data_IF_723968329226
#
_entry.id   IF_723968329226
#
_cell.length_a   1.000
_cell.length_b   1.000
_cell.length_c   1.000
_cell.angle_alpha   90.00
_cell.angle_beta   90.00
_cell.angle_gamma   90.00
#
_symmetry.space_group_name_H-M   'P 1'
#
loop_
_entity.id
_entity.type
_entity.pdbx_description
1 polymer ?
#
# COMPACT_ATOMS: atom_id res chain seq x y z
N UNK A 1 19.12 -1.64 21.58
CA UNK A 1 19.06 -0.44 20.88
C UNK A 1 19.54 0.77 21.20
N UNK A 2 19.89 1.38 19.65
CA UNK A 2 21.25 2.82 19.83
C UNK A 2 20.25 4.02 20.32
N UNK A 3 20.99 4.87 21.04
CA UNK A 3 20.29 6.14 20.65
C UNK A 3 20.23 7.10 19.69
N UNK A 4 19.04 7.37 18.67
CA UNK A 4 18.97 8.23 17.71
C UNK A 4 20.18 9.45 17.27
N UNK A 5 20.09 9.91 18.35
CA UNK A 5 21.27 11.18 18.02
C UNK A 5 22.50 10.91 17.35
N UNK A 6 22.81 9.75 17.94
CA UNK A 6 23.88 9.58 17.35
C UNK A 6 24.09 8.63 16.23
N UNK A 7 23.33 8.26 15.83
CA UNK A 7 23.13 7.30 14.57
C UNK A 7 21.85 7.69 13.74
N UNK A 8 21.90 9.32 13.62
CA UNK A 8 21.16 9.77 12.57
C UNK A 8 20.85 9.32 11.27
N UNK A 9 22.27 8.92 10.66
CA UNK A 9 22.58 8.19 9.23
C UNK A 9 21.89 6.54 9.70
N UNK A 10 21.86 6.54 10.51
CA UNK A 10 21.03 4.90 10.56
C UNK A 10 19.54 4.41 10.31
N UNK A 11 18.82 5.42 10.60
CA UNK A 11 17.41 5.62 10.57
C UNK A 11 16.98 5.09 9.25
N UNK A 12 15.89 4.54 9.00
CA UNK A 12 15.07 4.08 7.76
C UNK A 12 13.78 4.94 7.65
N UNK A 13 13.62 5.92 6.91
CA UNK A 13 12.17 6.46 6.75
C UNK A 13 11.31 5.55 5.38
N UNK A 14 9.70 5.48 5.37
CA UNK A 14 9.14 5.55 4.25
C UNK A 14 7.83 6.53 4.16
N UNK A 15 7.00 6.62 3.45
CA UNK A 15 6.17 7.41 3.00
C UNK A 15 6.53 9.14 3.03
N UNK A 16 7.93 9.52 3.17
CA UNK A 16 7.97 10.50 3.06
C UNK A 16 7.67 11.43 1.60
N UNK A 17 7.19 12.71 2.00
CA UNK A 17 6.52 13.83 1.36
C UNK A 17 7.51 14.93 1.48
N UNK A 18 8.34 15.12 1.14
CA UNK A 18 8.98 16.44 1.28
C UNK A 18 7.72 17.92 0.48
N UNK A 19 7.86 18.89 1.47
CA UNK A 19 6.93 20.25 1.52
C UNK A 19 7.96 21.45 1.29
N UNK A 20 7.34 22.33 1.10
CA UNK A 20 7.98 23.33 0.86
C UNK A 20 7.68 24.68 1.76
N UNK A 21 8.92 25.61 2.17
CA UNK A 21 8.87 26.56 3.08
C UNK A 21 7.25 27.11 3.21
N UNK A 22 7.25 27.43 2.01
CA UNK A 22 5.92 27.95 2.39
C UNK A 22 4.44 27.64 2.82
N UNK A 23 4.58 26.46 2.68
CA UNK A 23 3.83 25.75 3.80
C UNK A 23 3.85 26.23 5.13
N UNK A 24 4.98 25.84 5.66
CA UNK A 24 5.22 26.18 7.29
C UNK A 24 5.02 28.27 7.38
N UNK A 25 5.02 28.85 6.40
CA UNK A 25 5.53 30.00 6.29
C UNK A 25 3.14 30.44 6.79
N UNK A 26 3.17 29.63 5.77
CA UNK A 26 0.92 30.03 5.94
C UNK A 26 0.52 29.41 7.80
N UNK A 27 1.32 28.49 7.64
CA UNK A 27 0.84 27.26 9.32
C UNK A 27 0.94 28.76 9.92
N UNK A 28 2.52 29.39 10.01
CA UNK A 28 3.23 30.55 11.44
C UNK A 28 2.24 31.73 11.18
N UNK A 29 2.11 32.17 10.19
CA UNK A 29 1.05 33.05 10.15
C UNK A 29 -0.21 32.95 10.36
N UNK A 30 -0.93 31.72 10.21
CA UNK A 30 -2.42 31.63 10.55
C UNK A 30 -2.44 31.44 12.05
N UNK A 31 -1.77 30.70 12.84
CA UNK A 31 -1.41 30.15 14.10
C UNK A 31 -0.57 31.32 14.74
N UNK A 32 0.18 32.46 14.66
CA UNK A 32 0.69 33.30 14.95
C UNK A 32 1.52 33.10 16.06
N UNK A 33 2.65 32.17 15.24
CA UNK A 33 3.77 30.99 15.65
C UNK A 33 4.97 31.09 15.08
N UNK A 34 6.50 30.99 15.65
CA UNK A 34 7.31 30.73 14.75
C UNK A 34 7.83 29.57 15.08
N UNK A 35 7.76 28.22 13.97
CA UNK A 35 8.71 27.30 14.28
C UNK A 35 10.50 27.46 14.65
N UNK A 36 11.00 27.25 15.33
CA UNK A 36 12.70 26.70 15.38
C UNK A 36 13.26 26.75 14.00
N UNK A 37 14.24 27.22 13.43
CA UNK A 37 14.33 26.90 11.61
C UNK A 37 15.27 25.26 11.80
N UNK A 38 15.60 24.84 12.75
CA UNK A 38 16.45 23.49 12.62
C UNK A 38 14.88 22.68 12.08
N UNK A 39 14.08 22.73 13.24
CA UNK A 39 12.65 21.85 13.16
C UNK A 39 11.88 22.29 11.65
N UNK A 40 11.95 23.75 11.79
CA UNK A 40 11.51 23.62 9.71
C UNK A 40 12.28 22.86 8.82
N UNK A 41 13.51 22.76 8.93
CA UNK A 41 14.63 22.31 8.30
C UNK A 41 14.24 20.51 8.14
N UNK A 42 13.84 20.18 9.30
CA UNK A 42 13.95 18.56 9.38
C UNK A 42 12.47 17.93 9.08
N UNK A 43 11.42 18.98 9.99
CA UNK A 43 9.97 18.69 9.70
C UNK A 43 9.52 18.47 7.88
N UNK A 44 10.13 19.89 7.21
CA UNK A 44 9.74 19.70 5.78
C UNK A 44 10.49 18.65 5.13
N UNK A 45 11.84 18.24 5.45
CA UNK A 45 12.23 16.78 4.32
C UNK A 45 11.39 15.35 5.03
N UNK A 46 11.08 15.21 6.34
CA UNK A 46 10.91 14.68 7.06
C UNK A 46 8.82 14.25 6.99
N UNK A 47 8.35 14.91 6.22
CA UNK A 47 7.04 15.54 6.46
C UNK A 47 6.19 14.35 6.18
N UNK A 48 5.24 13.67 7.08
CA UNK A 48 4.51 12.29 7.00
C UNK A 48 5.25 11.60 6.89
N UNK A 49 6.79 11.42 7.18
CA UNK A 49 7.61 10.34 6.67
C UNK A 49 6.77 8.93 8.64
N UNK A 50 7.09 7.85 8.17
CA UNK A 50 6.93 6.60 9.12
C UNK A 50 7.99 6.29 8.89
N UNK A 51 9.25 6.09 10.56
CA UNK A 51 10.45 5.61 10.62
C UNK A 51 10.07 3.90 10.82
N UNK A 52 10.69 2.74 10.40
CA UNK A 52 10.99 1.51 10.18
C UNK A 52 11.48 1.15 11.12
N UNK A 53 12.54 1.74 11.66
CA UNK A 53 13.38 1.18 12.77
C UNK A 53 13.96 1.81 13.71
N UNK A 54 12.99 2.92 13.48
CA UNK A 54 12.85 3.93 15.34
C UNK A 54 11.66 3.85 16.19
N UNK A 55 11.67 3.78 17.30
CA UNK A 55 10.80 4.02 18.10
C UNK A 55 10.90 5.21 19.05
N UNK A 56 10.10 5.69 19.63
CA UNK A 56 9.59 6.78 20.81
C UNK A 56 9.42 5.84 21.86
N UNK A 57 10.29 6.22 23.00
CA UNK A 57 10.13 5.71 24.27
C UNK A 57 10.30 6.54 25.36
N UNK A 58 9.47 6.43 25.82
CA UNK A 58 9.13 7.36 27.39
C UNK A 58 8.24 7.15 28.09
N UNK A 59 8.70 6.91 29.42
CA UNK A 59 7.94 6.35 30.59
C UNK A 59 7.63 4.85 30.74
N UNK A 60 8.01 3.90 29.87
CA UNK A 60 7.95 2.66 29.43
C UNK A 60 7.39 2.54 28.56
N UNK A 61 6.76 4.10 28.16
CA UNK A 61 5.56 3.20 26.35
C UNK A 61 6.83 3.72 25.64
N UNK A 62 6.05 2.87 24.13
CA UNK A 62 7.33 2.82 23.22
C UNK A 62 6.31 2.40 21.86
N UNK A 63 6.80 3.73 21.16
CA UNK A 63 5.94 3.50 19.64
C UNK A 63 6.52 4.25 18.49
N UNK A 64 6.49 3.31 17.04
CA UNK A 64 7.25 3.43 15.65
C UNK A 64 6.88 5.16 15.41
N UNK A 65 7.74 6.19 15.22
CA UNK A 65 7.56 7.28 15.01
C UNK A 65 7.04 7.31 13.69
N UNK A 66 5.63 8.20 13.58
CA UNK A 66 5.29 8.60 12.46
C UNK A 66 4.72 10.25 12.74
N UNK A 67 5.87 11.27 11.22
CA UNK A 67 5.46 12.77 11.58
C UNK A 67 3.99 12.89 11.37
N UNK A 68 3.19 13.91 12.09
CA UNK A 68 2.59 14.89 11.01
C UNK A 68 2.71 15.43 9.61
N UNK A 69 1.58 15.32 8.76
CA UNK A 69 1.69 16.48 7.39
C UNK A 69 2.07 17.88 8.17
N UNK A 70 2.57 18.92 7.40
CA UNK A 70 2.30 20.43 7.66
C UNK A 70 2.46 21.03 6.34
N UNK A 71 1.64 19.79 5.57
CA UNK A 71 0.88 20.40 4.15
C UNK A 71 0.01 21.27 5.02
N UNK A 72 0.02 22.43 4.85
CA UNK A 72 -1.00 23.13 5.29
C UNK A 72 -2.47 23.37 5.02
N UNK A 73 -2.96 22.75 3.67
CA UNK A 73 -4.77 22.60 4.22
C UNK A 73 -4.70 21.06 4.83
N UNK A 74 -3.86 20.35 4.60
CA UNK A 74 -4.16 19.08 5.41
C UNK A 74 -3.54 18.68 7.06
N UNK A 75 -2.39 20.04 7.59
CA UNK A 75 -2.11 20.05 8.47
C UNK A 75 -3.78 21.20 9.65
N UNK A 76 -3.93 22.26 8.90
CA UNK A 76 -5.25 22.99 9.64
C UNK A 76 -6.22 21.92 9.90
N UNK A 77 -6.74 21.08 9.10
CA UNK A 77 -7.61 20.55 9.08
C UNK A 77 -7.34 19.44 10.65
N UNK A 78 -6.12 19.14 10.72
CA UNK A 78 -5.78 18.32 11.23
C UNK A 78 -5.76 18.81 12.78
N UNK A 79 -5.42 19.70 13.12
CA UNK A 79 -4.96 20.74 14.02
C UNK A 79 -6.56 20.65 14.53
N UNK A 80 -7.46 21.17 13.84
CA UNK A 80 -8.55 21.28 13.90
C UNK A 80 -9.88 20.38 14.70
N UNK A 81 -9.45 19.03 14.02
CA UNK A 81 -9.74 17.85 14.58
C UNK A 81 -9.00 17.79 15.79
N UNK A 82 -7.74 17.69 16.14
CA UNK A 82 -7.44 17.77 17.71
C UNK A 82 -7.57 18.12 18.29
N UNK A 83 -8.31 19.73 18.32
CA UNK A 83 -8.66 20.54 19.91
C UNK A 83 -10.03 20.29 19.62
N UNK A 84 -11.13 19.76 18.66
CA UNK A 84 -12.46 19.72 19.17
C UNK A 84 -12.10 17.75 19.53
N UNK A 85 -11.61 16.99 19.10
CA UNK A 85 -11.70 16.03 19.36
C UNK A 85 -11.13 15.54 20.93
N UNK A 86 -10.55 16.98 21.82
CA UNK A 86 -10.30 16.86 23.21
C UNK A 86 -11.07 18.01 23.54
N UNK A 87 -11.99 18.68 23.13
CA UNK A 87 -13.02 19.10 23.80
C UNK A 87 -12.26 20.37 24.21
N UNK A 88 -13.08 21.07 25.66
CA UNK A 88 -12.48 22.57 25.88
C UNK A 88 -10.90 22.32 26.69
N UNK A 89 -10.16 20.89 26.69
CA UNK A 89 -9.43 20.69 27.57
C UNK A 89 -8.02 21.83 27.03
N UNK A 90 -7.66 22.04 25.83
CA UNK A 90 -6.45 22.49 25.03
C UNK A 90 -7.09 24.02 24.92
N UNK A 91 -8.41 24.71 24.32
CA UNK A 91 -9.16 25.63 24.24
C UNK A 91 -7.84 26.67 24.61
N UNK A 92 -7.37 26.89 25.21
CA UNK A 92 -6.33 27.81 25.64
C UNK A 92 -5.31 27.90 25.42
N UNK A 93 -4.69 27.10 24.68
CA UNK A 93 -3.30 26.28 24.16
C UNK A 93 -3.15 26.30 23.02
N UNK A 94 -1.77 26.78 22.26
CA UNK A 94 -1.18 26.42 21.54
C UNK A 94 -0.49 25.67 20.56
N UNK A 95 -1.09 24.22 21.54
CA UNK A 95 -0.82 22.80 20.81
C UNK A 95 -0.23 22.15 19.78
N UNK A 96 0.94 22.24 18.91
CA UNK A 96 1.21 21.46 17.54
C UNK A 96 1.46 20.01 17.67
N UNK A 97 0.58 19.02 17.08
CA UNK A 97 1.28 17.61 17.28
C UNK A 97 1.97 17.76 16.23
N UNK A 98 3.53 16.83 16.56
CA UNK A 98 4.34 16.77 15.83
C UNK A 98 4.50 15.04 15.33
N UNK A 99 4.46 14.06 16.39
CA UNK A 99 4.45 12.37 16.52
C UNK A 99 3.12 11.80 16.94
N UNK A 100 2.11 11.22 16.80
CA UNK A 100 1.20 10.60 16.91
C UNK A 100 1.27 9.28 16.69
N UNK A 101 0.52 8.62 17.78
CA UNK A 101 0.71 7.36 17.66
C UNK A 101 -1.23 7.00 17.57
N UNK A 102 -1.77 6.07 17.18
CA UNK A 102 -3.02 5.19 18.30
C UNK A 102 -2.65 4.07 18.56
N UNK A 103 -3.06 3.37 19.25
CA UNK A 103 -3.54 2.16 19.93
C UNK A 103 -5.03 1.76 19.93
N UNK A 104 -5.44 0.68 19.89
CA UNK A 104 -6.64 0.25 20.13
C UNK A 104 -5.95 -0.63 21.08
N UNK A 105 -7.27 -0.66 22.46
CA UNK A 105 -7.07 -0.95 23.94
C UNK A 105 -8.51 -2.55 23.55
N UNK A 106 -9.06 -2.66 23.43
CA UNK A 106 -9.92 -3.86 23.37
C UNK A 106 -11.13 -3.81 22.11
N UNK A 107 -12.21 -4.65 21.96
CA UNK A 107 -13.12 -4.96 21.29
C UNK A 107 -14.66 -3.56 21.30
N UNK A 108 -14.48 -2.87 22.37
CA UNK A 108 -15.82 -2.01 22.56
C UNK A 108 -14.81 -0.95 22.41
N UNK A 109 -14.48 -0.28 21.31
CA UNK A 109 -14.43 0.79 20.27
C UNK A 109 -13.27 2.02 21.40
N UNK A 110 -12.34 1.10 22.39
CA UNK A 110 -11.46 2.44 23.07
C UNK A 110 -9.88 2.43 22.23
N UNK A 111 -9.27 3.64 22.06
CA UNK A 111 -8.24 3.97 21.38
C UNK A 111 -7.38 4.57 22.68
N UNK A 112 -6.19 4.64 22.65
CA UNK A 112 -5.13 5.19 23.36
C UNK A 112 -4.54 5.48 22.23
N UNK A 113 -4.49 7.29 22.56
CA UNK A 113 -3.59 8.31 21.77
C UNK A 113 -2.26 8.60 22.52
N UNK A 114 -1.12 8.30 21.54
CA UNK A 114 0.40 9.13 21.93
C UNK A 114 0.67 10.25 21.35
N UNK A 115 1.14 11.41 22.12
CA UNK A 115 1.09 12.54 20.87
C UNK A 115 2.46 13.39 21.65
N UNK A 116 3.23 13.71 20.97
CA UNK A 116 4.61 14.81 20.61
C UNK A 116 3.62 16.02 20.38
N UNK A 117 4.50 16.50 20.77
CA UNK A 117 3.94 17.98 20.64
C UNK A 117 4.48 19.59 20.79
N UNK A 118 4.21 20.13 19.95
CA UNK A 118 4.87 21.75 20.48
C UNK A 118 3.98 22.30 20.91
N UNK A 119 4.40 23.22 22.44
CA UNK A 119 3.98 24.00 22.92
C UNK A 119 4.31 25.28 22.77
N UNK A 120 3.78 25.94 22.38
CA UNK A 120 3.60 27.80 21.62
C UNK A 120 2.96 28.56 22.84
N UNK A 121 1.96 27.89 23.81
CA UNK A 121 1.78 28.85 24.82
C UNK A 121 1.97 30.07 25.45
N UNK A 122 2.95 29.96 25.95
CA UNK A 122 4.12 30.42 26.68
C UNK A 122 4.97 31.53 25.87
N UNK A 123 5.62 30.98 24.58
CA UNK A 123 6.86 31.93 23.66
C UNK A 123 5.92 31.07 21.95
N UNK A 124 5.43 31.90 21.23
CA UNK A 124 5.10 31.82 20.44
C UNK A 124 6.68 31.38 19.19
N UNK A 125 7.50 31.41 19.55
CA UNK A 125 8.55 31.21 18.96
C UNK A 125 10.07 30.77 19.32
N UNK A 126 9.71 29.83 20.58
CA UNK A 126 10.35 28.91 21.25
C UNK A 126 9.61 27.73 22.40
N UNK A 127 8.23 26.69 21.59
CA UNK A 127 7.53 26.14 22.18
C UNK A 127 8.26 24.93 23.29
N UNK A 128 7.62 24.65 23.97
CA UNK A 128 7.84 23.70 24.86
C UNK A 128 7.75 22.37 24.41
N UNK A 129 8.68 21.21 24.32
CA UNK A 129 7.97 20.05 23.99
C UNK A 129 7.87 19.52 25.29
N UNK A 130 6.24 17.99 24.42
CA UNK A 130 5.21 18.02 25.35
C UNK A 130 5.23 16.62 25.30
N UNK A 131 5.24 15.76 25.67
CA UNK A 131 4.34 13.91 25.75
C UNK A 131 2.86 14.47 26.02
N UNK A 132 1.78 13.72 25.14
CA UNK A 132 0.40 13.79 25.97
C UNK A 132 0.24 12.37 25.64
N UNK A 133 -0.31 11.93 26.86
CA UNK A 133 -1.33 10.62 26.49
C UNK A 133 -2.21 11.26 27.08
N UNK A 134 -3.56 10.20 25.99
CA UNK A 134 -5.37 10.43 26.66
C UNK A 134 -5.75 9.08 26.24
N UNK A 135 -6.99 8.68 26.89
CA UNK A 135 -7.95 7.95 25.91
C UNK A 135 -8.76 8.51 25.66
N UNK A 136 -9.61 7.60 24.21
CA UNK A 136 -10.71 8.26 23.59
C UNK A 136 -11.79 6.84 23.10
N UNK A 137 -12.64 7.17 23.00
CA UNK A 137 -14.18 6.42 23.25
C UNK A 137 -14.90 6.44 21.46
N UNK A 138 -14.94 5.38 20.96
CA UNK A 138 -16.13 5.54 19.67
C UNK A 138 -17.91 6.31 20.40
N UNK A 139 -17.94 7.24 19.50
CA UNK A 139 -19.41 7.68 19.81
C UNK A 139 -20.36 7.83 19.09
N UNK A 140 -20.02 7.04 17.93
CA UNK A 140 -20.74 5.87 16.88
C UNK A 140 -21.04 7.33 15.30
N UNK A 141 -21.26 5.85 14.11
CA UNK A 141 -20.84 6.46 12.92
C UNK A 141 -21.05 7.43 12.18
N UNK A 142 -21.83 8.11 12.60
CA UNK A 142 -22.45 9.47 11.97
C UNK A 142 -22.60 10.56 12.16
N UNK A 143 -21.18 10.29 12.66
CA UNK A 143 -20.47 12.03 13.23
C UNK A 143 -19.17 12.23 12.18
N UNK A 144 -18.79 13.24 11.99
CA UNK A 144 -17.38 13.57 11.55
C UNK A 144 -15.88 12.92 12.77
N UNK A 145 -16.45 12.94 13.81
CA UNK A 145 -15.59 13.04 15.19
C UNK A 145 -15.60 11.79 15.72
N UNK A 146 -15.58 10.17 15.02
CA UNK A 146 -15.55 9.08 15.48
C UNK A 146 -15.32 9.13 16.97
N UNK A 147 -14.24 9.57 17.56
CA UNK A 147 -13.65 9.15 18.69
C UNK A 147 -13.32 10.87 19.39
N UNK A 148 -14.13 10.69 20.80
CA UNK A 148 -13.92 11.67 21.81
C UNK A 148 -13.05 11.64 23.30
N UNK A 149 -12.03 12.51 23.34
CA UNK A 149 -10.95 11.62 24.69
C UNK A 149 -12.28 11.47 26.09
N UNK A 150 -11.99 10.66 26.85
CA UNK A 150 -12.03 10.65 27.59
C UNK A 150 -11.83 11.45 28.81
N UNK A 151 -12.78 12.15 29.63
CA UNK A 151 -12.61 13.29 30.59
C UNK A 151 -11.57 12.92 31.80
N UNK A 152 -10.24 13.57 32.25
CA UNK A 152 -9.87 13.23 32.87
C UNK A 152 -8.85 11.98 32.41
N UNK A 153 -8.64 11.24 31.86
CA UNK A 153 -7.72 10.64 31.42
C UNK A 153 -6.18 11.00 30.64
N UNK A 154 -6.50 12.40 30.75
CA UNK A 154 -4.99 13.06 29.71
C UNK A 154 -3.52 12.77 30.77
N UNK A 155 -2.85 12.62 30.24
CA UNK A 155 -1.44 12.84 31.26
C UNK A 155 -0.35 13.93 30.68
N UNK A 156 0.27 14.36 31.00
CA UNK A 156 1.13 15.53 30.57
C UNK A 156 2.54 15.49 30.90
N UNK A 157 3.78 15.13 30.31
CA UNK A 157 5.01 14.98 30.43
C UNK A 157 5.61 16.19 29.43
N UNK A 158 6.33 17.33 30.72
CA UNK A 158 7.57 18.36 29.79
C UNK A 158 8.58 17.38 29.65
N UNK A 159 9.34 17.44 28.29
CA UNK A 159 10.63 16.69 27.76
C UNK A 159 11.45 17.67 27.74
N UNK A 160 11.29 18.65 27.44
CA UNK A 160 12.29 19.77 27.22
C UNK A 160 11.46 21.24 27.01
N UNK A 161 13.00 22.04 25.98
CA UNK A 161 12.66 23.50 26.06
C UNK A 161 13.43 23.70 24.34
N UNK A 162 14.10 22.36 24.48
CA UNK A 162 14.48 22.40 22.20
C UNK A 162 13.83 21.07 21.84
N UNK A 163 13.72 21.29 20.56
CA UNK A 163 13.44 20.55 20.08
C UNK A 163 13.93 19.35 19.74
N UNK A 164 15.40 19.51 19.68
CA UNK A 164 16.16 18.37 19.58
C UNK A 164 15.95 17.36 20.74
N UNK A 165 15.39 17.49 21.97
CA UNK A 165 14.96 16.65 22.97
C UNK A 165 14.12 15.53 22.75
N UNK A 166 13.59 15.51 21.43
CA UNK A 166 12.26 14.49 20.76
C UNK A 166 13.49 13.61 20.78
N UNK A 167 14.93 13.88 19.86
CA UNK A 167 15.66 12.72 19.17
C UNK A 167 16.38 12.00 20.47
N UNK A 168 16.13 12.32 22.03
CA UNK A 168 16.88 11.97 22.73
C UNK A 168 16.08 11.19 23.46
N UNK A 169 14.69 10.97 23.11
CA UNK A 169 13.30 9.86 23.42
C UNK A 169 13.73 8.64 22.12
N UNK A 170 14.08 9.02 20.89
CA UNK A 170 13.66 8.67 20.09
C UNK A 170 15.19 7.32 20.30
N UNK A 171 15.23 5.87 19.53
CA UNK A 171 16.24 4.37 19.68
C UNK A 171 15.89 3.59 18.50
N UNK A 172 17.07 3.46 17.91
CA UNK A 172 17.32 2.75 16.99
C UNK A 172 16.81 1.25 17.15
N UNK A 173 16.05 0.46 16.31
CA UNK A 173 15.93 -1.19 16.62
C UNK A 173 16.36 -1.82 15.45
N UNK A 174 16.41 -3.11 15.52
CA UNK A 174 17.46 -4.30 14.42
C UNK A 174 15.88 -4.22 13.77
N UNK A 175 15.21 -3.83 13.02
CA UNK A 175 13.71 -3.92 12.46
C UNK A 175 14.12 -3.20 10.54
N UNK A 176 13.69 -4.25 9.98
CA UNK A 176 14.22 -3.56 8.62
C UNK A 176 13.33 -3.66 7.56
N UNK A 177 13.57 -2.54 6.37
CA UNK A 177 12.26 -2.59 5.36
C UNK A 177 11.92 -4.10 4.97
N UNK A 178 10.62 -4.16 4.91
CA UNK A 178 9.81 -5.27 4.50
C UNK A 178 10.11 -5.49 3.01
N UNK A 179 10.95 -6.54 2.94
CA UNK A 179 11.31 -6.80 1.62
C UNK A 179 10.32 -7.42 0.66
N UNK A 180 9.18 -6.54 -0.38
CA UNK A 180 8.73 -6.45 -1.14
C UNK A 180 8.76 -7.40 -1.66
N UNK A 181 8.32 -8.63 -2.19
CA UNK A 181 8.95 -9.22 -3.01
C UNK A 181 8.51 -9.05 -4.12
N UNK A 182 8.93 -9.14 -5.76
CA UNK A 182 8.54 -8.61 -6.85
C UNK A 182 7.36 -9.69 -7.88
N UNK A 183 6.41 -9.50 -8.17
CA UNK A 183 5.04 -9.86 -8.59
C UNK A 183 4.19 -9.96 -7.61
N UNK A 184 3.05 -10.51 -7.64
CA UNK A 184 1.56 -10.37 -6.89
C UNK A 184 1.50 -11.75 -6.87
N UNK A 185 1.05 -11.95 -5.36
CA UNK A 185 0.23 -12.85 -5.12
C UNK A 185 -1.40 -13.35 -5.66
N UNK A 186 -0.95 -14.79 -6.50
CA UNK A 186 -2.64 -14.91 -6.86
C UNK A 186 -3.15 -16.01 -6.00
N UNK A 187 -3.81 -15.51 -4.91
CA UNK A 187 -4.83 -16.70 -3.91
C UNK A 187 -6.22 -17.48 -4.74
N UNK A 188 -6.06 -18.05 -4.61
CA UNK A 188 -7.49 -19.29 -5.17
C UNK A 188 -8.51 -19.11 -3.51
N UNK A 189 -9.72 -18.59 -3.74
CA UNK A 189 -10.42 -18.81 -2.21
C UNK A 189 -11.63 -19.74 -2.57
N UNK A 190 -11.74 -20.31 -3.73
CA UNK A 190 -12.69 -21.36 -3.83
C UNK A 190 -11.92 -23.04 -2.99
N UNK A 191 -12.68 -23.62 -2.57
CA UNK A 191 -12.48 -24.79 -2.99
C UNK A 191 -12.14 -25.85 -4.18
N UNK A 192 -11.52 -27.09 -4.05
CA UNK A 192 -11.65 -28.28 -4.81
C UNK A 192 -12.70 -28.69 -5.32
N UNK A 193 -13.33 -28.81 -4.49
CA UNK A 193 -15.15 -28.97 -4.92
C UNK A 193 -16.14 -28.23 -5.53
N UNK A 194 -15.38 -26.82 -5.34
CA UNK A 194 -16.30 -25.57 -6.03
C UNK A 194 -15.87 -25.89 -7.44
N UNK A 195 -14.44 -25.78 -7.54
CA UNK A 195 -14.09 -25.69 -9.03
C UNK A 195 -14.31 -27.04 -10.04
N UNK A 196 -14.69 -28.41 -9.21
CA UNK A 196 -15.05 -29.25 -10.19
C UNK A 196 -16.83 -29.18 -10.23
N UNK A 197 -17.32 -28.82 -9.32
CA UNK A 197 -18.66 -28.55 -9.32
C UNK A 197 -19.36 -27.76 -10.89
N UNK A 198 -17.79 -26.38 -10.29
CA UNK A 198 -17.85 -25.24 -12.16
C UNK A 198 -17.86 -25.91 -13.30
N UNK A 199 -16.56 -27.02 -13.48
CA UNK A 199 -16.38 -28.01 -14.31
C UNK A 199 -17.73 -28.53 -14.83
N UNK A 200 -18.69 -29.54 -13.72
CA UNK A 200 -19.65 -30.40 -14.09
C UNK A 200 -20.54 -29.27 -14.86
N UNK A 201 -21.03 -27.88 -14.07
CA UNK A 201 -22.52 -27.00 -14.51
C UNK A 201 -21.76 -26.57 -15.83
N UNK A 202 -20.85 -26.39 -16.30
CA UNK A 202 -20.55 -25.74 -17.43
C UNK A 202 -19.82 -27.13 -19.07
N UNK A 203 -20.06 -28.39 -18.60
CA UNK A 203 -20.00 -29.49 -19.02
C UNK A 203 -18.16 -29.24 -19.77
N UNK A 204 -17.27 -28.93 -19.06
CA UNK A 204 -15.97 -28.88 -19.62
C UNK A 204 -15.31 -29.26 -18.85
N UNK A 205 -13.97 -30.04 -19.01
CA UNK A 205 -12.86 -30.16 -17.90
C UNK A 205 -11.90 -29.10 -18.17
N UNK A 206 -11.83 -28.56 -17.20
CA UNK A 206 -9.83 -27.34 -17.47
C UNK A 206 -8.74 -28.76 -17.70
N UNK A 207 -7.81 -27.75 -18.37
CA UNK A 207 -6.12 -28.52 -18.51
C UNK A 207 -5.54 -28.78 -17.22
N UNK A 208 -5.19 -30.22 -17.15
CA UNK A 208 -4.49 -30.54 -15.86
C UNK A 208 -3.53 -29.06 -15.05
N UNK A 209 -2.73 -28.82 -16.23
CA UNK A 209 -1.45 -27.76 -15.66
C UNK A 209 -2.46 -26.71 -15.18
N UNK A 210 -3.33 -26.37 -15.63
CA UNK A 210 -4.32 -25.14 -14.81
C UNK A 210 -4.79 -25.44 -14.04
N UNK A 211 -5.64 -26.43 -13.85
CA UNK A 211 -6.47 -27.33 -12.62
C UNK A 211 -5.17 -27.42 -11.38
N UNK A 212 -4.06 -27.54 -11.41
CA UNK A 212 -3.25 -28.07 -10.87
C UNK A 212 -2.74 -26.67 -10.34
N UNK A 213 -2.12 -25.59 -11.05
CA UNK A 213 -1.87 -24.41 -10.55
C UNK A 213 -3.20 -24.01 -9.80
N UNK A 214 -4.30 -23.72 -9.54
CA UNK A 214 -5.69 -23.65 -8.72
C UNK A 214 -5.09 -24.30 -7.78
N UNK A 215 -5.34 -25.46 -7.90
CA UNK A 215 -5.32 -26.31 -6.93
C UNK A 215 -3.81 -25.91 -5.64
N UNK A 216 -2.77 -25.61 -6.20
CA UNK A 216 -1.42 -25.25 -5.50
C UNK A 216 -2.05 -24.07 -5.21
N UNK A 217 -2.67 -22.90 -5.74
CA UNK A 217 -3.12 -21.48 -4.66
C UNK A 217 -4.00 -21.87 -3.65
N UNK A 218 -4.82 -22.70 -3.52
CA UNK A 218 -5.15 -22.90 -2.53
C UNK A 218 -4.68 -23.89 -1.08
N UNK A 219 -3.99 -24.95 -2.02
CA UNK A 219 -2.94 -25.71 -0.84
C UNK A 219 -1.95 -24.70 -0.08
N UNK A 220 -1.38 -23.77 -1.03
CA UNK A 220 -0.32 -22.97 -0.80
C UNK A 220 -0.52 -21.53 -0.04
N UNK A 221 -1.96 -21.42 0.10
CA UNK A 221 -2.53 -20.26 0.61
C UNK A 221 -1.76 -19.43 -0.26
N UNK A 222 -1.76 -19.00 -1.57
CA UNK A 222 -1.59 -18.22 -2.96
C UNK A 222 -0.26 -18.75 -3.49
N UNK A 223 -0.17 -18.63 -4.65
CA UNK A 223 1.21 -18.46 -5.27
C UNK A 223 1.94 -17.21 -5.95
N UNK A 224 2.85 -17.10 -5.64
CA UNK A 224 3.75 -15.92 -6.56
C UNK A 224 3.35 -15.88 -7.85
N UNK A 225 3.03 -14.81 -8.34
CA UNK A 225 3.05 -14.92 -10.11
C UNK A 225 4.37 -13.73 -10.06
N UNK A 226 5.55 -13.82 -10.89
CA UNK A 226 6.75 -12.85 -11.24
C UNK A 226 5.71 -12.15 -12.33
N UNK A 227 6.46 -10.66 -12.76
CA UNK A 227 6.23 -10.38 -14.01
C UNK A 227 6.63 -11.18 -15.35
N UNK A 228 5.56 -11.54 -16.12
CA UNK A 228 5.75 -12.87 -17.43
C UNK A 228 5.61 -11.40 -18.76
N UNK A 229 6.49 -12.45 -19.65
CA UNK A 229 6.58 -11.99 -21.26
C UNK A 229 6.42 -12.99 -22.26
N UNK A 230 6.02 -13.03 -22.98
CA UNK A 230 6.10 -13.94 -24.37
C UNK A 230 7.83 -13.65 -24.58
N UNK A 231 8.39 -15.20 -24.99
CA UNK A 231 9.92 -15.87 -25.32
C UNK A 231 9.95 -14.61 -26.74
N UNK A 232 10.80 -14.46 -26.65
CA UNK A 232 11.58 -13.71 -28.23
C UNK A 232 11.16 -14.08 -29.39
N UNK A 233 11.34 -15.55 -29.43
CA UNK A 233 10.82 -16.00 -30.77
C UNK A 233 9.14 -16.21 -31.28
N UNK A 234 8.52 -15.91 -30.05
CA UNK A 234 7.46 -15.46 -30.39
C UNK A 234 6.33 -13.80 -29.98
N UNK A 235 7.11 -13.44 -30.00
CA UNK A 235 6.85 -11.37 -29.64
C UNK A 235 6.28 -11.25 -31.20
N UNK A 236 6.66 -11.59 -32.10
CA UNK A 236 6.17 -10.82 -33.63
C UNK A 236 4.59 -11.29 -33.64
N UNK A 237 4.48 -13.22 -33.56
CA UNK A 237 3.18 -13.59 -33.73
C UNK A 237 2.29 -13.66 -32.44
N UNK A 238 2.92 -12.79 -31.45
CA UNK A 238 1.97 -12.29 -30.02
C UNK A 238 1.90 -10.99 -30.11
N UNK A 239 1.94 -10.20 -30.66
CA UNK A 239 2.14 -8.48 -30.96
C UNK A 239 0.51 -8.28 -30.78
N UNK A 240 0.06 -8.88 -31.48
CA UNK A 240 -1.48 -7.94 -31.29
C UNK A 240 -2.23 -8.62 -29.72
N UNK A 241 -1.74 -9.32 -29.11
CA UNK A 241 -2.08 -9.60 -27.72
C UNK A 241 -1.60 -8.51 -26.53
N UNK A 242 -2.59 -8.32 -25.82
CA UNK A 242 -2.42 -7.81 -24.17
C UNK A 242 -1.70 -8.31 -23.49
N UNK A 243 -1.55 -9.69 -23.27
CA UNK A 243 -0.84 -10.70 -22.61
C UNK A 243 -0.03 -10.11 -21.40
N UNK A 244 0.90 -9.28 -21.83
CA UNK A 244 1.52 -8.67 -20.39
C UNK A 244 1.32 -7.47 -19.67
N UNK A 245 0.05 -6.87 -19.89
CA UNK A 245 -0.77 -6.59 -19.09
C UNK A 245 -2.30 -7.04 -18.98
N UNK A 246 -2.13 -7.93 -17.92
CA UNK A 246 -3.20 -8.98 -17.35
C UNK A 246 -2.97 -9.90 -15.81
N UNK A 247 -3.87 -10.58 -15.33
CA UNK A 247 -3.75 -11.10 -14.69
C UNK A 247 -4.45 -12.33 -14.30
N UNK A 248 -3.98 -13.63 -13.25
CA UNK A 248 -4.83 -14.60 -13.91
C UNK A 248 -6.12 -14.77 -12.79
N UNK A 249 -7.11 -14.77 -13.46
CA UNK A 249 -8.45 -14.81 -12.83
C UNK A 249 -8.94 -16.09 -11.51
N UNK A 250 -9.31 -15.93 -10.50
CA UNK A 250 -9.82 -17.00 -9.50
C UNK A 250 -11.34 -17.20 -10.16
N UNK A 251 -11.86 -18.61 -9.39
CA UNK A 251 -12.77 -19.13 -10.11
C UNK A 251 -14.48 -18.04 -10.07
N UNK A 252 -14.18 -17.17 -8.74
CA UNK A 252 -15.03 -16.42 -8.69
C UNK A 252 -15.21 -15.13 -9.78
N UNK A 253 -14.28 -15.00 -10.42
CA UNK A 253 -13.65 -13.90 -11.40
C UNK A 253 -14.31 -14.66 -12.79
N UNK A 254 -13.71 -15.51 -13.08
CA UNK A 254 -13.58 -16.49 -14.11
C UNK A 254 -15.38 -16.61 -14.52
N UNK A 255 -16.47 -17.15 -13.18
CA UNK A 255 -17.79 -17.40 -13.31
C UNK A 255 -18.55 -16.15 -13.93
N UNK A 256 -17.96 -14.77 -13.16
CA UNK A 256 -18.25 -13.31 -13.56
C UNK A 256 -18.34 -12.92 -14.60
N UNK A 257 -16.90 -12.90 -15.10
CA UNK A 257 -16.20 -12.43 -16.38
C UNK A 257 -16.80 -13.51 -17.29
N UNK A 258 -17.32 -14.81 -17.02
CA UNK A 258 -17.49 -15.51 -18.03
C UNK A 258 -19.19 -15.01 -18.80
N UNK A 259 -20.28 -15.05 -17.20
CA UNK A 259 -21.34 -14.54 -17.50
C UNK A 259 -21.89 -13.16 -17.99
N UNK A 260 -20.99 -12.43 -17.58
CA UNK A 260 -20.88 -11.31 -18.70
C UNK A 260 -20.54 -11.48 -19.92
N UNK A 261 -19.62 -12.00 -20.38
CA UNK A 261 -19.44 -12.55 -21.87
C UNK A 261 -20.71 -13.08 -22.22
N UNK A 262 -21.05 -13.57 -21.77
CA UNK A 262 -22.52 -14.82 -22.70
C UNK A 262 -23.38 -13.75 -23.00
N UNK A 263 -23.97 -12.22 -21.48
CA UNK A 263 -25.20 -11.80 -21.77
C UNK A 263 -24.70 -10.60 -22.58
N UNK A 264 -23.81 -10.06 -22.79
CA UNK A 264 -23.38 -8.87 -23.49
C UNK A 264 -22.62 -8.99 -25.04
N UNK A 265 -22.11 -9.76 -24.81
CA UNK A 265 -21.28 -10.11 -26.23
C UNK A 265 -22.33 -11.49 -27.40
N UNK A 266 -23.10 -11.26 -27.58
CA UNK A 266 -23.81 -12.30 -28.15
C UNK A 266 -23.38 -11.85 -30.00
N UNK A 267 -23.15 -13.08 -30.27
CA UNK A 267 -23.27 -14.49 -29.90
C UNK A 267 -21.80 -14.98 -29.07
N UNK A 268 -21.55 -15.05 -27.72
CA UNK A 268 -21.01 -15.49 -27.02
C UNK A 268 -20.39 -16.66 -27.18
N UNK A 269 -19.22 -17.64 -27.49
CA UNK A 269 -19.19 -19.26 -27.50
C UNK A 269 -19.56 -19.12 -25.89
N UNK A 270 -20.21 -20.29 -25.79
CA UNK A 270 -20.34 -21.07 -24.65
C UNK A 270 -19.10 -22.32 -24.18
N UNK A 271 -18.46 -22.60 -25.26
CA UNK A 271 -17.00 -23.13 -25.37
C UNK A 271 -15.94 -22.57 -25.19
N UNK A 272 -16.10 -21.14 -24.99
CA UNK A 272 -15.03 -20.13 -24.37
C UNK A 272 -15.16 -19.38 -23.08
N UNK A 273 -13.75 -20.28 -22.49
CA UNK A 273 -13.98 -19.86 -21.06
C UNK A 273 -12.38 -18.96 -20.82
N UNK A 274 -13.07 -17.86 -20.06
CA UNK A 274 -11.62 -16.84 -20.30
C UNK A 274 -11.48 -17.49 -18.53
N UNK A 275 -9.77 -17.66 -18.43
CA UNK A 275 -9.24 -17.64 -17.42
C UNK A 275 -8.07 -16.66 -17.34
N UNK A 276 -7.84 -15.96 -17.71
CA UNK A 276 -6.84 -14.75 -17.73
C UNK A 276 -7.62 -12.99 -18.64
N UNK A 277 -7.31 -12.06 -17.76
CA UNK A 277 -7.86 -11.02 -17.65
C UNK A 277 -7.12 -10.19 -18.44
N UNK A 278 -6.47 -9.80 -19.69
CA UNK A 278 -5.64 -8.74 -19.82
C UNK A 278 -6.07 -7.64 -19.70
N UNK A 279 -6.19 -6.74 -20.52
CA UNK A 279 -6.60 -5.95 -20.50
C UNK A 279 -8.23 -5.48 -20.34
N UNK A 280 -9.00 -4.63 -20.16
CA UNK A 280 -10.80 -4.56 -19.86
C UNK A 280 -11.12 -5.21 -21.07
N UNK A 281 -11.87 -6.28 -21.04
CA UNK A 281 -13.01 -7.38 -22.02
C UNK A 281 -11.97 -7.97 -22.83
N UNK A 282 -10.78 -7.90 -22.85
CA UNK A 282 -9.50 -9.14 -23.36
C UNK A 282 -8.94 -9.82 -22.66
N UNK A 283 -9.12 -11.10 -23.44
CA UNK A 283 -9.03 -12.60 -21.93
C UNK A 283 -8.30 -13.85 -23.13
N UNK A 284 -7.83 -14.06 -22.32
CA UNK A 284 -6.66 -15.62 -22.49
C UNK A 284 -7.92 -16.47 -22.39
N UNK A 285 -8.40 -17.22 -23.14
CA UNK A 285 -9.39 -18.73 -22.84
C UNK A 285 -9.20 -19.73 -23.49
N UNK A 286 -9.77 -20.60 -22.22
CA UNK A 286 -9.59 -22.10 -22.92
C UNK A 286 -10.96 -22.58 -23.68
N UNK A 287 -10.24 -22.31 -25.33
CA UNK A 287 -11.29 -22.83 -26.46
C UNK A 287 -11.39 -24.53 -27.05
N UNK A 288 -12.54 -24.58 -26.27
CA UNK A 288 -13.23 -25.71 -26.59
C UNK A 288 -14.21 -25.65 -28.19
N UNK A 289 -14.55 -25.16 -28.70
CA UNK A 289 -15.58 -24.77 -29.62
C UNK A 289 -14.73 -25.61 -30.79
N UNK A 290 -13.36 -26.01 -30.98
CA UNK A 290 -12.40 -26.70 -32.12
C UNK A 290 -12.21 -28.09 -31.66
N UNK A 291 -11.47 -29.05 -32.29
CA UNK A 291 -11.60 -30.55 -31.37
C UNK A 291 -10.19 -30.53 -30.83
N UNK A 292 -10.30 -31.05 -29.97
CA UNK A 292 -9.17 -30.92 -28.44
C UNK A 292 -7.94 -31.64 -29.04
N UNK A 293 -7.39 -31.30 -28.49
CA UNK A 293 -5.51 -31.30 -29.35
C UNK A 293 -6.13 -33.34 -29.20
N UNK A 294 -5.45 -34.06 -30.18
CA UNK A 294 -5.55 -35.23 -30.26
C UNK A 294 -4.12 -35.98 -29.14
N UNK A 295 -3.75 -35.54 -28.59
CA UNK A 295 -2.97 -36.17 -27.76
C UNK A 295 -3.15 -35.97 -26.74
N UNK A 296 -3.10 -34.93 -26.39
CA UNK A 296 -3.19 -34.07 -24.37
C UNK A 296 -4.64 -34.61 -24.63
N UNK A 297 -5.71 -34.36 -25.00
CA UNK A 297 -7.32 -34.26 -25.01
C UNK A 297 -7.59 -32.66 -24.40
N UNK A 298 -6.29 -31.99 -24.79
CA UNK A 298 -7.16 -30.02 -23.99
C UNK A 298 -7.51 -29.20 -25.45
N UNK A 299 -8.46 -28.16 -24.69
CA UNK A 299 -8.72 -27.41 -25.30
C UNK A 299 -7.16 -26.60 -25.62
N UNK A 300 -8.03 -25.90 -27.12
CA UNK A 300 -6.26 -24.53 -27.30
C UNK A 300 -6.64 -23.47 -26.43
N UNK A 301 -5.81 -22.80 -26.88
CA UNK A 301 -5.71 -21.36 -25.93
C UNK A 301 -5.79 -20.25 -27.33
N UNK A 302 -7.02 -19.58 -26.80
CA UNK A 302 -7.07 -18.39 -27.83
C UNK A 302 -7.32 -17.07 -26.92
N UNK A 303 -6.77 -16.21 -27.65
CA UNK A 303 -7.04 -14.41 -27.11
C UNK A 303 -8.19 -14.03 -27.67
N UNK A 304 -9.27 -13.79 -26.73
CA UNK A 304 -10.55 -12.77 -26.68
C UNK A 304 -10.53 -12.21 -27.00
N UNK A 305 -10.75 -10.43 -27.84
CA UNK A 305 -10.75 -9.34 -27.95
C UNK A 305 -12.19 -8.89 -28.51
N UNK A 306 -12.48 -8.16 -27.26
CA UNK A 306 -14.29 -7.78 -27.08
C UNK A 306 -14.58 -6.56 -28.06
N UNK A 307 -13.20 -6.00 -28.47
CA UNK A 307 -13.28 -4.28 -29.46
C UNK A 307 -13.67 -5.05 -30.94
N UNK A 308 -12.90 -5.84 -31.05
CA UNK A 308 -13.00 -6.74 -32.46
C UNK A 308 -14.16 -7.19 -33.17
N UNK A 309 -14.49 -7.35 -34.45
CA UNK A 309 -15.27 -8.47 -34.98
C UNK A 309 -15.40 -9.78 -35.57
N UNK A 310 -15.90 -10.07 -35.02
CA UNK A 310 -16.87 -11.57 -36.18
C UNK A 310 -15.50 -12.03 -35.42
N UNK A 311 -14.80 -12.94 -36.59
CA UNK A 311 -13.78 -14.29 -36.44
C UNK A 311 -12.48 -13.79 -35.88
N UNK A 312 -12.16 -12.39 -35.73
CA UNK A 312 -11.22 -11.34 -35.63
C UNK A 312 -11.06 -11.26 -33.90
N UNK A 313 -12.22 -11.53 -33.22
CA UNK A 313 -11.85 -11.55 -31.85
C UNK A 313 -11.19 -12.81 -31.27
N UNK A 314 -11.39 -13.74 -32.35
CA UNK A 314 -10.56 -14.61 -31.55
C UNK A 314 -9.35 -14.82 -32.43
N UNK A 315 -8.44 -14.90 -31.86
CA UNK A 315 -6.53 -15.19 -31.92
C UNK A 315 -6.63 -16.57 -31.25
N UNK A 316 -6.30 -17.81 -32.23
CA UNK A 316 -5.55 -18.50 -31.53
C UNK A 316 -3.92 -18.94 -31.63
N UNK A 317 -3.75 -19.01 -29.92
CA UNK A 317 -2.41 -18.74 -29.42
C UNK A 317 -1.32 -20.04 -29.90
N UNK A 318 -1.70 -21.35 -28.97
CA UNK A 318 -1.03 -21.97 -28.97
C UNK A 318 -2.61 -23.56 -28.73
N UNK A 319 -1.81 -25.12 -28.96
CA UNK A 319 -2.61 -25.62 -29.51
C UNK A 319 -3.05 -26.86 -27.90
N UNK A 320 -2.96 -26.52 -26.78
CA UNK A 320 -2.61 -26.80 -25.36
C UNK A 320 -2.11 -25.86 -24.86
N UNK A 321 -2.74 -25.61 -23.20
CA UNK A 321 -2.69 -24.63 -22.05
C UNK A 321 -0.72 -25.19 -21.86
N UNK A 322 -0.24 -25.96 -22.05
CA UNK A 322 1.26 -26.56 -21.89
C UNK A 322 1.75 -25.97 -22.69
N UNK A 323 1.59 -25.63 -24.14
CA UNK A 323 2.31 -24.97 -25.35
C UNK A 323 2.13 -23.73 -25.16
N UNK A 324 1.15 -22.79 -24.19
CA UNK A 324 0.71 -21.69 -24.14
C UNK A 324 2.22 -21.31 -22.66
N UNK A 325 2.01 -21.76 -22.02
CA UNK A 325 3.27 -21.94 -20.64
C UNK A 325 4.56 -22.09 -21.29
N UNK A 326 4.59 -22.43 -22.56
CA UNK A 326 6.23 -23.14 -22.90
C UNK A 326 6.62 -21.38 -23.99
N UNK A 327 5.32 -20.91 -24.25
CA UNK A 327 5.74 -19.33 -25.00
C UNK A 327 5.93 -18.44 -24.11
N UNK A 328 5.63 -18.54 -22.78
CA UNK A 328 5.70 -17.21 -21.75
C UNK A 328 7.58 -17.60 -20.88
N UNK A 329 7.70 -16.56 -20.39
CA UNK A 329 8.85 -16.47 -19.59
C UNK A 329 8.77 -15.26 -18.40
N UNK A 330 9.40 -15.74 -16.87
CA UNK A 330 9.82 -14.37 -16.73
C UNK A 330 10.51 -13.13 -17.21
N UNK A 331 10.09 -12.07 -16.64
CA UNK A 331 10.91 -10.78 -17.36
C UNK A 331 11.61 -10.34 -16.06
N UNK A 332 12.67 -11.41 -16.21
CA UNK A 332 13.52 -10.99 -14.90
C UNK A 332 14.18 -9.75 -15.23
N UNK A 333 14.39 -8.65 -16.27
CA UNK A 333 14.95 -6.73 -16.13
C UNK A 333 13.10 -6.09 -15.21
N UNK A 334 11.87 -6.82 -15.91
CA UNK A 334 10.97 -5.97 -14.49
C UNK A 334 10.93 -6.74 -13.28
N UNK A 335 10.92 -7.61 -12.66
CA UNK A 335 11.29 -7.96 -11.27
C UNK A 335 12.73 -7.46 -11.07
N UNK A 336 13.60 -7.09 -11.64
CA UNK A 336 14.71 -6.38 -11.39
C UNK A 336 14.58 -4.96 -11.09
N UNK A 337 14.11 -4.41 -12.02
CA UNK A 337 13.62 -3.19 -11.73
C UNK A 337 12.12 -2.96 -11.20
N UNK A 338 11.49 -3.55 -10.40
CA UNK A 338 10.65 -3.52 -9.17
C UNK A 338 10.76 -3.61 -7.94
N UNK A 339 11.92 -4.38 -7.71
CA UNK A 339 12.89 -4.60 -6.78
C UNK A 339 13.91 -3.35 -6.08
N UNK A 340 14.73 -2.85 -7.31
CA UNK A 340 14.91 -1.34 -7.16
C UNK A 340 14.34 -0.41 -6.89
N UNK A 341 12.83 -0.36 -7.84
CA UNK A 341 12.32 1.03 -7.29
C UNK A 341 11.40 0.56 -5.62
N UNK A 342 11.05 -0.86 -5.15
CA UNK A 342 10.87 -0.72 -3.78
C UNK A 342 11.84 -0.12 -2.96
N UNK A 343 13.22 -0.75 -3.08
CA UNK A 343 13.94 -0.15 -2.00
C UNK A 343 13.88 1.15 -2.45
N UNK A 344 14.40 1.89 -3.60
CA UNK A 344 13.92 3.35 -3.90
C UNK A 344 12.93 4.19 -3.07
N UNK A 345 12.10 3.55 -2.84
CA UNK A 345 11.18 3.78 -1.68
C UNK A 345 11.23 4.22 0.37
N UNK A 346 12.31 3.79 0.30
CA UNK A 346 13.00 3.71 1.48
C UNK A 346 13.80 5.01 1.76
N UNK A 347 14.26 6.35 2.57
CA UNK A 347 14.79 7.34 2.33
C UNK A 347 15.69 6.86 4.06
N UNK A 348 17.19 6.52 3.74
CA UNK A 348 18.14 6.33 4.67
C UNK A 348 18.55 7.52 5.16
N UNK A 349 18.89 8.00 6.82
CA UNK A 349 18.98 9.28 7.14
C UNK A 349 19.81 9.79 6.28
N UNK A 350 21.26 9.18 6.34
CA UNK A 350 22.41 9.64 5.45
C UNK A 350 21.72 10.68 4.24
N UNK A 351 21.27 9.55 3.44
CA UNK A 351 20.60 10.70 2.58
C UNK A 351 19.55 11.91 2.23
N UNK A 352 19.10 11.80 3.83
CA UNK A 352 18.50 13.32 4.06
C UNK A 352 19.25 13.89 4.73
N UNK A 353 19.99 13.75 5.51
CA UNK A 353 21.39 14.61 5.97
C UNK A 353 21.81 15.56 5.36
N UNK A 354 22.25 15.00 3.63
CA UNK A 354 23.17 15.65 2.75
C UNK A 354 22.02 16.23 1.86
N UNK A 355 20.35 16.27 1.78
CA UNK A 355 19.43 16.98 1.27
C UNK A 355 19.35 18.28 2.05
N UNK A 356 19.42 18.01 3.56
CA UNK A 356 19.66 19.17 4.70
C UNK A 356 20.87 19.76 4.33
N UNK A 357 21.99 19.54 4.06
CA UNK A 357 23.31 20.44 3.75
C UNK A 357 23.61 20.96 2.81
N UNK A 358 22.82 20.16 1.17
CA UNK A 358 22.49 20.84 0.04
C UNK A 358 21.85 22.30 0.24
N UNK A 359 20.77 22.33 1.33
CA UNK A 359 19.94 23.12 1.16
C UNK A 359 20.24 24.66 2.10
N UNK A 360 21.80 24.05 3.02
CA UNK A 360 22.42 25.38 3.74
C UNK A 360 23.44 26.09 3.04
N UNK A 361 23.33 25.64 1.66
CA UNK A 361 24.50 26.06 0.87
C UNK A 361 23.94 26.90 -0.38
N UNK A 362 22.46 26.60 -0.04
CA UNK A 362 21.96 27.76 -1.28
C UNK A 362 20.95 29.14 -0.44
#
# INVERSE_FOLDING_TARGET
MKKLMENLNETIWENVKKIDKENFDKIENELEIKFPENDVKYLKNFNRGSSINTIFSVDGEEFNVKLSTFEYKNFIRNLEYFHRSTGNYFVNRKIIPVISKTEFLDEILELKKYIVAYDFTKDSNNPEIIYITYRAKDVGLDTLYRYEYIEGSVTEKKLGDKSSVILDYMYITDEKPKETEAGWLFEEFSTKEEIEEFQKEIGLRFPEKYLNFLYRAIDENGIRIYPEKYKSKYKKEMSGTNFEYGEYMMLKEIKSNYQFLLDEFKPYPKKLIPIYECVSECYICLDYRGKLNTTLKEPRITYFNSEEEGNRRFVPIADSYEEFLDMIEIDEKKVESEKRAMKERYLYGYQILEMIREEDKK
#
